data_IF_023484232862
#
_entry.id   IF_023484232862
#
_cell.length_a   1.000
_cell.length_b   1.000
_cell.length_c   1.000
_cell.angle_alpha   90.00
_cell.angle_beta   90.00
_cell.angle_gamma   90.00
#
_symmetry.space_group_name_H-M   'P 1'
#
loop_
_entity.id
_entity.type
_entity.pdbx_description
1 polymer ?
#
# COMPACT_ATOMS: atom_id res chain seq x y z
N UNK A 1 9.47 6.59 11.16
CA UNK A 1 8.26 6.64 11.77
C UNK A 1 7.57 4.94 10.88
N UNK A 2 6.32 4.82 11.47
CA UNK A 2 6.17 3.76 11.05
C UNK A 2 4.82 4.47 10.05
N UNK A 3 4.97 3.50 9.01
CA UNK A 3 3.75 3.06 7.87
C UNK A 3 3.18 1.72 7.40
N UNK A 4 2.11 1.22 7.47
CA UNK A 4 1.55 0.07 6.78
C UNK A 4 0.83 0.48 5.33
N UNK A 5 0.77 -0.86 4.31
CA UNK A 5 0.17 -0.22 3.63
C UNK A 5 -0.51 -1.79 3.05
N UNK A 6 -1.55 -2.09 1.86
CA UNK A 6 -2.51 -3.21 2.17
C UNK A 6 -1.12 -3.72 1.23
N UNK A 7 -0.72 -4.95 0.86
CA UNK A 7 -0.50 -5.67 0.28
C UNK A 7 -0.89 -6.52 -0.93
N UNK A 8 -2.20 -5.72 -1.28
CA UNK A 8 -3.25 -6.22 -2.21
C UNK A 8 -2.87 -4.99 -3.59
N UNK A 9 -2.00 -5.26 -4.56
CA UNK A 9 -2.03 -4.40 -5.57
C UNK A 9 -3.16 -4.06 -6.27
N UNK A 10 -3.59 -2.50 -6.87
CA UNK A 10 -4.26 -1.74 -7.02
C UNK A 10 -5.04 -2.35 -8.64
N UNK A 11 -3.88 -2.83 -9.23
CA UNK A 11 -4.08 -3.26 -10.69
C UNK A 11 -4.97 -4.56 -10.31
N UNK A 12 -4.41 -5.54 -10.01
CA UNK A 12 -5.26 -7.05 -10.51
C UNK A 12 -4.84 -7.95 -9.07
N UNK A 13 -4.91 -7.18 -8.14
CA UNK A 13 -4.53 -7.99 -6.43
C UNK A 13 -3.60 -9.04 -6.64
N UNK A 14 -2.49 -8.66 -7.05
CA UNK A 14 -1.40 -9.79 -6.51
C UNK A 14 -0.75 -9.55 -5.62
N UNK A 15 -0.25 -10.54 -4.39
CA UNK A 15 0.52 -9.86 -3.22
C UNK A 15 1.95 -8.62 -3.77
N UNK A 16 1.85 -7.26 -3.41
CA UNK A 16 2.97 -6.44 -3.10
C UNK A 16 4.17 -7.57 -1.86
N UNK A 17 4.78 -8.05 -2.80
CA UNK A 17 5.99 -8.82 -1.53
C UNK A 17 7.37 -8.45 -1.85
N UNK A 18 7.99 -7.32 -2.57
CA UNK A 18 9.29 -7.17 -3.19
C UNK A 18 9.67 -5.75 -2.44
N UNK A 19 10.62 -5.46 -2.32
CA UNK A 19 10.92 -4.02 -1.56
C UNK A 19 12.27 -3.90 -2.28
N UNK A 20 12.07 -2.51 -2.88
CA UNK A 20 13.40 -2.07 -3.49
C UNK A 20 14.16 -1.05 -2.25
N UNK A 21 15.23 -1.28 -1.41
CA UNK A 21 15.44 -0.28 -0.35
C UNK A 21 16.17 0.63 -1.08
N UNK A 22 17.18 0.57 -1.95
CA UNK A 22 17.41 2.53 -2.20
C UNK A 22 16.84 3.44 -2.30
N UNK A 23 15.23 2.73 -3.33
CA UNK A 23 14.40 3.78 -4.01
C UNK A 23 13.11 3.94 -2.84
N UNK A 24 13.39 2.95 -1.95
CA UNK A 24 12.42 2.56 -0.91
C UNK A 24 11.14 2.70 -1.83
N UNK A 25 11.01 1.68 -2.46
CA UNK A 25 9.76 1.23 -3.24
C UNK A 25 9.33 -0.31 -2.87
N UNK A 26 7.92 -0.33 -2.67
CA UNK A 26 7.10 -1.77 -2.66
C UNK A 26 6.93 -2.15 -4.05
N UNK A 27 7.44 -3.43 -5.06
CA UNK A 27 7.41 -4.01 -6.20
C UNK A 27 6.19 -4.75 -5.84
N UNK A 28 5.12 -4.76 -7.21
CA UNK A 28 4.82 -6.21 -7.25
C UNK A 28 5.14 -6.67 -8.22
N UNK A 29 5.86 -7.93 -7.95
CA UNK A 29 6.47 -9.15 -9.00
C UNK A 29 5.91 -9.30 -10.12
N UNK A 30 3.70 -9.19 -10.25
CA UNK A 30 2.84 -9.57 -11.75
C UNK A 30 3.31 -8.92 -13.12
N UNK A 31 3.50 -7.68 -12.41
CA UNK A 31 3.16 -6.65 -13.89
C UNK A 31 3.91 -5.15 -13.29
N UNK A 32 5.13 -5.35 -12.27
CA UNK A 32 6.28 -4.64 -11.83
C UNK A 32 5.65 -3.18 -11.52
N UNK A 33 4.28 -3.20 -11.19
CA UNK A 33 3.77 -1.69 -10.71
C UNK A 33 4.82 -1.38 -8.73
N UNK A 34 5.42 -0.06 -9.07
CA UNK A 34 6.37 -0.03 -7.73
C UNK A 34 5.66 0.89 -7.07
N UNK A 35 5.85 1.14 -5.86
CA UNK A 35 5.02 2.26 -5.27
C UNK A 35 6.11 2.84 -4.04
N UNK A 36 6.08 4.08 -4.44
CA UNK A 36 7.27 4.99 -3.06
C UNK A 36 6.22 4.96 -2.05
N UNK A 37 6.50 3.91 -0.86
CA UNK A 37 6.41 4.13 0.49
C UNK A 37 6.79 5.05 1.47
N UNK A 38 7.82 6.57 0.58
CA UNK A 38 7.53 7.59 1.57
C UNK A 38 6.95 8.52 0.99
N UNK A 39 5.97 8.21 0.39
CA UNK A 39 5.35 9.30 -0.40
C UNK A 39 3.48 8.21 -0.35
N UNK A 40 3.17 7.88 0.19
CA UNK A 40 2.13 7.35 0.53
C UNK A 40 1.70 5.92 -0.47
N UNK A 41 2.59 5.62 -0.31
CA UNK A 41 2.13 4.21 -1.69
C UNK A 41 1.84 5.04 -2.73
N UNK A 42 1.98 5.74 -3.67
CA UNK A 42 1.76 6.94 -4.93
C UNK A 42 2.93 5.88 -6.17
N UNK A 43 1.90 5.16 -7.28
CA UNK A 43 2.82 4.51 -8.01
C UNK A 43 3.55 5.16 -8.89
N UNK A 44 4.46 4.77 -8.88
CA UNK A 44 5.97 5.97 -9.53
C UNK A 44 6.23 4.80 -11.05
N UNK A 45 5.99 3.45 -11.09
CA UNK A 45 5.71 2.75 -12.41
C UNK A 45 5.18 1.78 -12.65
N UNK A 46 4.52 1.33 -14.06
CA UNK A 46 3.61 0.40 -14.05
C UNK A 46 2.49 -0.07 -13.88
N UNK A 47 1.54 -0.39 -14.22
CA UNK A 47 -0.32 -0.47 -14.34
C UNK A 47 -0.95 -0.34 -13.64
N UNK A 48 -0.67 -0.03 -11.98
CA UNK A 48 -1.51 0.22 -11.04
C UNK A 48 -1.68 1.66 -10.86
N UNK A 49 -2.68 1.79 -11.02
CA UNK A 49 -3.75 3.21 -11.30
C UNK A 49 -3.72 4.63 -9.93
N UNK A 50 -3.56 3.59 -9.01
CA UNK A 50 -3.80 4.37 -7.77
C UNK A 50 -2.94 3.96 -6.52
N UNK A 51 -2.50 4.60 -5.71
CA UNK A 51 -1.46 4.39 -4.61
C UNK A 51 -2.48 2.87 -3.68
N UNK A 52 -1.44 2.44 -3.09
CA UNK A 52 -2.00 1.39 -2.13
C UNK A 52 -2.32 1.74 -0.69
N UNK A 53 -3.86 1.19 -0.42
CA UNK A 53 -4.40 2.05 0.73
C UNK A 53 -3.19 1.79 2.09
N UNK A 54 -3.36 3.28 2.58
CA UNK A 54 -2.47 3.06 3.56
C UNK A 54 -3.42 2.82 5.06
N UNK A 55 -3.04 1.76 6.19
CA UNK A 55 -3.59 1.31 7.43
C UNK A 55 -3.00 2.47 8.27
N UNK A 56 -4.26 3.03 9.00
CA UNK A 56 -3.77 3.98 9.95
C UNK A 56 -3.54 3.45 11.42
N UNK A 57 -2.02 4.06 11.73
CA UNK A 57 -1.32 2.98 12.78
C UNK A 57 -1.19 4.26 14.04
N UNK A 58 -1.24 3.31 15.19
CA UNK A 58 -1.29 4.55 16.82
C UNK A 58 -0.40 3.36 17.40
N UNK A 59 0.91 3.19 17.95
CA UNK A 59 1.26 3.22 19.60
C UNK A 59 0.48 3.02 20.83
N UNK A 60 0.44 2.28 20.98
CA UNK A 60 -0.73 2.32 22.99
C UNK A 60 0.05 2.89 23.76
N UNK A 61 -0.29 2.70 24.97
CA UNK A 61 0.46 3.02 26.24
C UNK A 61 1.56 2.11 26.30
N UNK A 62 1.55 1.02 25.89
CA UNK A 62 2.06 -0.06 26.24
C UNK A 62 3.43 -0.45 25.21
N UNK A 63 3.21 0.55 24.34
CA UNK A 63 4.23 0.50 22.70
C UNK A 63 3.90 -0.65 22.03
N UNK A 64 2.44 -1.23 21.95
CA UNK A 64 2.34 -1.93 20.86
C UNK A 64 1.70 -0.88 19.38
N UNK A 65 2.17 -1.93 18.63
CA UNK A 65 1.65 -0.62 17.33
C UNK A 65 -0.42 -1.50 17.21
N UNK A 66 -0.72 -0.76 16.92
CA UNK A 66 -2.64 -1.09 16.85
C UNK A 66 -2.96 -0.26 15.40
N UNK A 67 -3.71 -0.49 14.42
CA UNK A 67 -4.22 -0.40 13.25
C UNK A 67 -5.69 1.07 14.86
N UNK A 68 -5.30 2.81 14.11
CA UNK A 68 -6.55 3.17 14.20
C UNK A 68 -8.38 3.00 13.93
N UNK A 69 -7.69 2.68 12.39
CA UNK A 69 -9.29 2.28 12.23
C UNK A 69 -8.88 1.39 10.88
N UNK A 70 -10.21 0.97 10.17
CA UNK A 70 -10.01 0.22 8.86
C UNK A 70 -9.24 1.17 7.86
N UNK A 71 -9.22 0.67 6.29
CA UNK A 71 -8.56 1.35 5.33
C UNK A 71 -9.52 2.81 5.45
N UNK A 72 -9.31 3.43 4.96
CA UNK A 72 -10.46 5.05 4.42
C UNK A 72 -10.63 4.48 2.46
N UNK A 73 -10.02 3.82 2.11
CA UNK A 73 -9.87 3.31 0.94
C UNK A 73 -10.56 1.90 0.46
N UNK A 74 -11.15 1.48 -0.64
CA UNK A 74 -11.38 0.16 -0.70
C UNK A 74 -10.08 -0.40 -1.22
N UNK A 75 -9.77 -1.98 -0.63
CA UNK A 75 -8.13 -2.58 -0.75
C UNK A 75 -8.27 -3.17 -2.26
N UNK A 76 -7.30 -3.39 -2.93
CA UNK A 76 -6.69 -4.09 -3.89
C UNK A 76 -7.33 -3.31 -5.03
N UNK A 77 -7.71 -3.96 -6.12
CA UNK A 77 -8.55 -3.64 -7.85
C UNK A 77 -9.87 -3.01 -7.47
N UNK A 78 -9.84 -1.84 -8.58
CA UNK A 78 -10.81 -1.05 -8.90
C UNK A 78 -12.40 -2.08 -9.35
N UNK A 79 -13.36 -1.74 -8.95
CA UNK A 79 -14.36 -2.20 -9.10
C UNK A 79 -15.73 -0.31 -9.38
N UNK A 80 -16.55 -1.04 -9.95
CA UNK A 80 -17.39 -0.10 -10.84
C UNK A 80 -18.62 1.03 -9.49
N UNK A 81 -19.12 0.60 -8.42
CA UNK A 81 -19.06 1.46 -7.58
C UNK A 81 -18.04 1.96 -6.69
N UNK A 82 -17.00 2.03 -6.97
CA UNK A 82 -15.73 2.26 -5.94
C UNK A 82 -15.92 3.78 -6.27
N UNK A 83 -15.82 4.39 -5.30
CA UNK A 83 -16.25 5.84 -5.10
C UNK A 83 -14.51 6.55 -4.71
#
# INVERSE_FOLDING_TARGET
>A
GYVAYSKLCTHLGCPVGLYEQQLQLLVCPCHQSMFNVANGALPNFGPAPRPLPQLPLMVDSQGYLQSQSDYKEPVGPGFWERS
#
